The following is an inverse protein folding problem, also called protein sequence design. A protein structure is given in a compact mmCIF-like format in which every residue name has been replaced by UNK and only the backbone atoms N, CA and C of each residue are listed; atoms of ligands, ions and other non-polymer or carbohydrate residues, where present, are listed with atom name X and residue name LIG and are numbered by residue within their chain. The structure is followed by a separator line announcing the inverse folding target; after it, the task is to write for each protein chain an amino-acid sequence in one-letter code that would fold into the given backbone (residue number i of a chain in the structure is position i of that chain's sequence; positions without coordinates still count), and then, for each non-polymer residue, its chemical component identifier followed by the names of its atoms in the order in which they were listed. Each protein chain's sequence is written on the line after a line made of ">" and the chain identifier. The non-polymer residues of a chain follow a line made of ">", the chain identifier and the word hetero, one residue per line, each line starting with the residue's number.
data_IF_127435519938
#
_entry.id   IF_127435519938
#
_cell.length_a   1.000
_cell.length_b   1.000
_cell.length_c   1.000
_cell.angle_alpha   90.00
_cell.angle_beta   90.00
_cell.angle_gamma   90.00
#
_symmetry.space_group_name_H-M   'P 1'
#
loop_
_entity.id
_entity.type
_entity.pdbx_description
1 polymer ?
#
# COMPACT_ATOMS: atom_id res chain seq x y z
N UNK A 1 -14.10 10.98 19.95
CA UNK A 1 -13.10 9.63 20.13
C UNK A 1 -14.14 8.60 20.20
N UNK A 2 -13.98 7.77 19.15
CA UNK A 2 -14.86 6.47 18.52
C UNK A 2 -13.90 5.32 18.46
N UNK A 3 -14.12 3.99 19.22
CA UNK A 3 -13.49 3.16 19.05
C UNK A 3 -14.27 1.55 18.36
N UNK A 4 -13.86 0.81 18.10
CA UNK A 4 -14.32 -0.25 17.47
C UNK A 4 -14.58 -1.37 18.85
N UNK A 5 -15.59 -1.80 18.38
CA UNK A 5 -15.81 -2.58 19.45
C UNK A 5 -15.29 -4.37 19.88
N UNK A 6 -14.80 -4.46 17.76
CA UNK A 6 -14.37 -5.89 17.97
C UNK A 6 -12.54 -5.33 17.95
N UNK A 7 -11.70 -6.01 19.05
CA UNK A 7 -10.30 -5.83 18.94
C UNK A 7 -9.82 -6.10 18.00
N UNK A 8 -8.42 -5.34 16.97
CA UNK A 8 -7.68 -5.82 16.24
C UNK A 8 -6.35 -6.89 16.61
N UNK A 9 -6.17 -7.65 16.74
CA UNK A 9 -4.95 -8.51 17.12
C UNK A 9 -4.71 -8.45 18.86
N UNK A 10 -5.94 -8.43 19.85
CA UNK A 10 -6.12 -8.27 20.72
C UNK A 10 -6.14 -6.77 21.43
N UNK A 11 -6.04 -5.86 20.36
CA UNK A 11 -5.75 -4.32 20.78
C UNK A 11 -6.88 -3.54 20.01
N UNK A 12 -7.68 -2.69 21.34
CA UNK A 12 -8.56 -1.99 20.83
C UNK A 12 -8.09 -1.16 19.60
N UNK A 13 -8.83 -0.37 18.61
CA UNK A 13 -8.90 0.29 17.65
C UNK A 13 -9.51 1.56 18.37
N UNK A 14 -8.87 2.83 18.02
CA UNK A 14 -9.90 4.06 18.49
C UNK A 14 -9.52 5.09 17.40
N UNK A 15 -10.48 5.96 17.03
CA UNK A 15 -9.84 7.06 15.98
C UNK A 15 -10.62 8.01 16.90
N UNK A 16 -10.24 9.73 15.94
CA UNK A 16 -10.74 10.75 17.05
C UNK A 16 -10.47 11.79 15.38
N UNK A 17 -11.57 12.71 15.25
CA UNK A 17 -11.22 13.91 14.07
C UNK A 17 -9.97 14.83 14.67
N UNK A 18 -9.13 15.18 13.51
CA UNK A 18 -7.84 15.24 13.77
C UNK A 18 -7.14 16.23 12.23
N UNK A 19 -6.74 17.42 12.84
CA UNK A 19 -6.25 18.16 12.00
C UNK A 19 -5.54 17.08 10.31
N UNK A 20 -5.70 17.90 9.30
CA UNK A 20 -4.70 17.14 8.02
C UNK A 20 -3.27 16.90 8.05
N UNK A 21 -2.89 15.75 8.10
CA UNK A 21 -1.26 16.03 7.58
C UNK A 21 -0.98 16.68 6.70
N UNK A 22 0.70 17.44 6.53
CA UNK A 22 1.22 18.20 5.66
C UNK A 22 2.44 17.45 5.46
N UNK A 23 2.34 16.67 4.65
CA UNK A 23 3.45 15.36 4.22
C UNK A 23 3.70 15.75 3.15
N UNK A 24 3.07 16.40 2.33
CA UNK A 24 2.92 16.64 0.83
C UNK A 24 3.12 18.36 0.50
N UNK A 25 3.80 18.93 0.59
CA UNK A 25 3.86 20.80 0.44
C UNK A 25 2.88 20.71 -0.16
N UNK A 26 2.23 21.85 -0.44
CA UNK A 26 1.21 22.83 -1.33
C UNK A 26 0.49 22.39 -2.32
N UNK A 27 0.31 20.70 -1.90
CA UNK A 27 -0.10 19.36 -2.89
C UNK A 27 -1.87 19.20 -2.14
N UNK A 28 -2.90 19.04 -3.11
CA UNK A 28 -4.41 18.40 -2.12
C UNK A 28 -4.31 17.38 -2.10
N UNK A 29 -4.90 16.60 -1.36
CA UNK A 29 -4.77 15.23 -1.17
C UNK A 29 -5.12 14.06 -1.96
N UNK A 30 -6.21 14.71 -2.52
CA UNK A 30 -6.22 13.86 -3.73
C UNK A 30 -5.21 13.34 -4.77
N UNK A 31 -4.24 14.19 -5.29
CA UNK A 31 -2.81 14.24 -5.87
C UNK A 31 -1.82 13.83 -5.44
N UNK A 32 -2.14 13.31 -3.93
CA UNK A 32 -0.65 12.73 -3.66
C UNK A 32 -0.10 11.56 -4.04
N UNK A 33 -1.21 10.30 -4.59
CA UNK A 33 -1.21 9.06 -4.96
C UNK A 33 -1.78 9.22 -6.69
N UNK A 34 -1.64 8.42 -7.55
CA UNK A 34 -1.84 8.37 -8.52
C UNK A 34 -1.28 6.71 -9.20
N UNK A 35 -2.36 6.23 -10.10
CA UNK A 35 -1.65 4.76 -10.65
C UNK A 35 -2.54 4.97 -11.60
N UNK A 36 -2.09 4.09 -12.90
CA UNK A 36 -2.92 3.58 -14.12
C UNK A 36 -2.67 2.00 -13.82
N UNK A 37 -3.87 1.44 -15.09
CA UNK A 37 -3.27 0.15 -15.04
C UNK A 37 -3.76 -0.33 -16.67
N UNK A 38 -3.24 -1.07 -16.93
CA UNK A 38 -2.95 -1.89 -18.52
C UNK A 38 -3.37 -2.95 -18.11
N UNK A 39 -4.20 -3.80 -18.34
CA UNK A 39 -4.26 -4.79 -19.30
C UNK A 39 -3.63 -5.43 -20.33
N UNK A 40 -3.29 -6.83 -20.55
CA UNK A 40 -2.47 -6.86 -21.72
C UNK A 40 -2.90 -8.51 -21.78
N UNK A 41 -3.86 -8.58 -23.38
CA UNK A 41 -4.52 -9.88 -23.80
C UNK A 41 -3.25 -10.67 -24.20
N UNK A 42 -2.98 -11.50 -23.62
CA UNK A 42 -2.05 -12.71 -24.33
C UNK A 42 -2.84 -13.78 -23.76
N UNK A 43 -3.79 -13.51 -25.38
CA UNK A 43 -4.89 -15.03 -25.40
C UNK A 43 -4.40 -16.43 -25.90
N UNK A 44 -3.44 -16.76 -25.16
CA UNK A 44 -3.35 -18.24 -25.69
C UNK A 44 -4.31 -19.65 -25.68
N UNK A 45 -4.81 -19.42 -26.77
CA UNK A 45 -5.80 -20.34 -26.49
C UNK A 45 -6.03 -21.65 -26.33
N UNK A 46 -4.61 -22.50 -26.19
CA UNK A 46 -4.28 -23.09 -25.89
C UNK A 46 -3.81 -23.84 -24.06
N UNK A 47 -4.24 -23.29 -23.24
CA UNK A 47 -3.85 -23.69 -22.09
C UNK A 47 -5.28 -23.69 -21.12
N UNK A 48 -5.48 -24.96 -20.74
CA UNK A 48 -6.90 -25.27 -19.73
C UNK A 48 -6.94 -24.27 -18.77
N UNK A 49 -6.13 -23.10 -18.12
CA UNK A 49 -6.44 -22.06 -17.38
C UNK A 49 -6.04 -21.07 -18.17
N UNK A 50 -6.97 -20.03 -18.14
CA UNK A 50 -6.76 -18.58 -18.65
C UNK A 50 -6.11 -17.81 -18.02
N UNK A 51 -4.98 -17.53 -17.44
CA UNK A 51 -4.29 -16.69 -17.06
C UNK A 51 -4.11 -15.43 -17.45
N UNK A 52 -4.89 -14.41 -16.59
CA UNK A 52 -4.71 -12.75 -16.87
C UNK A 52 -3.54 -12.20 -16.04
N UNK A 53 -3.48 -11.03 -17.02
CA UNK A 53 -1.72 -10.24 -17.20
C UNK A 53 -2.12 -8.69 -16.85
N UNK A 54 -1.89 -7.59 -15.37
CA UNK A 54 -2.26 -6.41 -15.19
C UNK A 54 -0.46 -5.84 -15.13
N UNK A 55 -0.76 -4.71 -15.79
CA UNK A 55 0.34 -4.28 -15.31
C UNK A 55 0.08 -2.57 -14.96
N UNK A 56 0.24 -2.49 -13.57
CA UNK A 56 0.37 -1.32 -12.52
C UNK A 56 1.29 -0.10 -12.55
N UNK A 57 1.45 1.07 -13.24
CA UNK A 57 2.29 1.89 -13.11
C UNK A 57 1.39 3.03 -11.79
N UNK A 58 2.71 2.74 -10.66
CA UNK A 58 2.29 4.09 -9.33
C UNK A 58 3.13 5.10 -9.50
N UNK A 59 2.88 5.94 -8.92
CA UNK A 59 3.84 7.23 -8.01
C UNK A 59 3.24 7.88 -7.37
N UNK A 60 3.79 8.29 -6.26
CA UNK A 60 3.58 9.21 -5.05
C UNK A 60 4.26 10.36 -4.83
N UNK A 61 4.11 11.17 -4.32
CA UNK A 61 4.34 12.57 -3.99
C UNK A 61 4.70 12.68 -2.58
N UNK A 62 6.07 12.80 -2.76
CA UNK A 62 6.84 13.34 -1.20
C UNK A 62 6.92 11.70 -0.66
N UNK A 63 6.97 10.92 -1.40
CA UNK A 63 7.18 9.48 -0.38
C UNK A 63 8.24 8.12 -1.33
N UNK A 64 8.58 7.55 -0.56
CA UNK A 64 9.70 6.74 -0.87
C UNK A 64 8.87 5.08 -1.20
N UNK A 65 7.80 4.86 -0.45
CA UNK A 65 6.87 3.35 0.12
C UNK A 65 5.54 3.98 -0.42
N UNK A 66 5.18 2.76 -1.39
CA UNK A 66 3.80 2.42 -1.45
C UNK A 66 3.81 0.65 -1.46
N UNK A 67 2.66 0.68 -1.51
CA UNK A 67 2.15 -1.28 -1.83
C UNK A 67 0.36 -0.83 -2.42
N UNK A 68 0.42 -2.43 -2.68
CA UNK A 68 -0.70 -2.80 -3.27
C UNK A 68 -1.44 -3.69 -2.86
N UNK A 69 -3.08 -3.64 -2.02
CA UNK A 69 -3.19 -4.53 -1.47
C UNK A 69 -4.85 -4.93 -2.58
N UNK A 70 -4.16 -6.54 -2.37
CA UNK A 70 -6.06 -7.20 -3.63
C UNK A 70 -6.60 -7.92 -2.27
N UNK A 71 -8.12 -7.86 -2.99
CA UNK A 71 -9.03 -8.31 -2.06
C UNK A 71 -9.08 -9.85 -2.09
N UNK A 72 -8.19 -10.24 -3.39
CA UNK A 72 -8.18 -11.75 -3.85
C UNK A 72 -6.64 -12.04 -4.13
N UNK A 73 -6.46 -12.66 -3.30
CA UNK A 73 -4.62 -13.34 -3.64
C UNK A 73 -4.42 -13.41 -5.39
N UNK A 74 -3.40 -12.87 -5.90
CA UNK A 74 -2.82 -13.11 -6.95
C UNK A 74 -1.94 -13.91 -6.77
N UNK A 75 -1.85 -14.47 -8.48
CA UNK A 75 -0.52 -15.87 -8.55
C UNK A 75 1.10 -15.24 -8.68
N UNK A 76 1.07 -14.20 -9.40
CA UNK A 76 2.52 -13.83 -9.21
C UNK A 76 2.95 -12.41 -9.50
N UNK A 77 3.78 -11.80 -9.60
CA UNK A 77 4.34 -10.55 -9.48
C UNK A 77 5.61 -10.70 -10.37
N UNK A 78 5.73 -9.29 -11.15
CA UNK A 78 7.39 -8.98 -11.74
C UNK A 78 7.00 -7.70 -11.18
N UNK A 79 8.26 -6.80 -10.63
CA UNK A 79 8.79 -5.32 -10.92
C UNK A 79 10.38 -5.26 -11.56
N UNK A 80 10.25 -4.50 -12.55
CA UNK A 80 12.03 -4.21 -13.37
C UNK A 80 12.55 -3.49 -12.80
N UNK A 81 13.61 -4.24 -12.41
CA UNK A 81 14.93 -3.67 -11.53
C UNK A 81 14.48 -4.06 -10.52
N UNK A 82 13.66 -5.24 -9.86
CA UNK A 82 14.00 -5.97 -8.53
C UNK A 82 14.64 -7.00 -8.65
N UNK A 83 15.48 -7.08 -7.20
CA UNK A 83 16.71 -8.36 -7.69
C UNK A 83 15.43 -9.46 -6.48
N UNK A 84 15.66 -10.39 -7.65
CA UNK A 84 14.80 -12.10 -7.28
C UNK A 84 15.70 -12.50 -7.11
N UNK A 85 15.75 -12.95 -5.43
CA UNK A 85 16.87 -14.40 -4.72
C UNK A 85 15.89 -15.82 -5.18
N UNK A 86 16.30 -16.80 -5.57
CA UNK A 86 16.10 -18.17 -5.81
C UNK A 86 15.66 -18.30 -4.57
N UNK A 87 16.10 -18.27 -3.36
CA UNK A 87 15.79 -18.60 -1.92
C UNK A 87 15.29 -17.87 -1.23
N UNK A 88 14.91 -17.05 -1.53
CA UNK A 88 13.81 -16.12 -1.16
C UNK A 88 12.70 -16.25 -2.04
N UNK A 89 11.59 -17.05 -2.44
CA UNK A 89 10.35 -17.22 -3.46
C UNK A 89 9.58 -15.80 -3.18
N UNK A 90 9.23 -15.08 -4.10
CA UNK A 90 8.63 -14.03 -3.62
C UNK A 90 6.82 -14.36 -4.16
N UNK A 91 6.67 -15.54 -4.44
CA UNK A 91 5.34 -16.10 -4.15
C UNK A 91 4.91 -17.41 -3.58
N UNK A 92 4.06 -17.85 -2.95
CA UNK A 92 3.93 -18.68 -1.93
C UNK A 92 2.23 -19.29 -2.89
N UNK A 93 1.97 -20.70 -2.12
CA UNK A 93 0.72 -21.40 -2.86
C UNK A 93 -0.46 -21.22 -2.88
N UNK A 94 -0.78 -20.13 -1.98
CA UNK A 94 -1.90 -19.08 -1.09
C UNK A 94 -2.08 -18.09 -2.03
N UNK A 95 -1.57 -17.89 -3.10
CA UNK A 95 -1.20 -16.31 -3.53
C UNK A 95 -0.62 -14.82 -2.81
N UNK A 96 -0.13 -14.21 -2.98
CA UNK A 96 -0.53 -12.89 -2.96
C UNK A 96 -1.09 -11.81 -3.07
N UNK A 97 -1.22 -11.32 -1.49
CA UNK A 97 -2.50 -10.60 -1.28
C UNK A 97 -2.18 -9.10 -0.88
N UNK A 98 -0.51 -8.60 -0.75
CA UNK A 98 -0.05 -7.33 -0.71
C UNK A 98 1.41 -7.13 -1.10
N UNK A 99 1.92 -6.63 -2.23
CA UNK A 99 3.05 -6.07 -2.35
C UNK A 99 3.58 -5.04 -1.59
N UNK A 100 4.63 -4.66 -1.47
CA UNK A 100 5.44 -3.96 -1.01
C UNK A 100 6.18 -2.80 -1.86
N UNK A 101 6.17 -1.82 -2.09
CA UNK A 101 7.54 -1.12 -2.93
C UNK A 101 8.06 -0.35 -2.09
N UNK A 102 9.21 -0.29 -2.22
CA UNK A 102 10.13 0.53 -1.27
C UNK A 102 11.32 0.85 -2.72
N UNK A 103 11.57 2.64 -2.78
CA UNK A 103 12.53 3.14 -3.03
C UNK A 103 13.87 3.79 -1.99
N UNK A 104 14.98 3.73 -2.59
CA UNK A 104 15.84 4.91 -2.41
C UNK A 104 15.88 6.22 -3.17
N UNK A 105 15.06 6.52 -3.73
CA UNK A 105 14.96 7.71 -4.55
C UNK A 105 12.93 7.97 -4.25
N UNK A 106 13.27 9.52 -3.87
CA UNK A 106 11.98 10.05 -3.39
C UNK A 106 11.48 10.17 -5.06
N UNK A 107 9.23 9.90 -4.68
CA UNK A 107 9.04 10.11 -6.01
C UNK A 107 8.98 8.99 -7.38
N UNK A 108 9.78 7.91 -6.95
CA UNK A 108 10.21 6.93 -7.63
C UNK A 108 8.74 6.45 -8.28
N UNK A 109 8.20 5.87 -9.62
CA UNK A 109 7.45 5.41 -10.33
C UNK A 109 7.73 4.16 -10.11
N UNK A 110 6.80 3.19 -10.02
CA UNK A 110 6.87 1.93 -10.03
C UNK A 110 6.20 1.33 -11.21
N UNK A 111 6.91 -0.11 -11.99
CA UNK A 111 6.10 -0.85 -12.87
C UNK A 111 5.94 -1.98 -12.03
N UNK A 112 4.70 -2.34 -12.06
CA UNK A 112 4.64 -3.64 -11.04
C UNK A 112 3.55 -4.51 -12.95
N UNK A 113 4.22 -5.65 -12.70
CA UNK A 113 3.24 -6.84 -13.78
C UNK A 113 2.69 -8.11 -12.57
N UNK A 114 1.61 -8.08 -12.87
CA UNK A 114 0.90 -8.94 -11.58
C UNK A 114 0.22 -10.48 -12.73
N UNK A 115 -0.19 -11.29 -12.13
CA UNK A 115 -1.08 -12.40 -12.84
C UNK A 115 -2.04 -13.30 -11.93
N UNK A 116 -2.82 -13.26 -12.62
CA UNK A 116 -4.09 -14.23 -11.61
C UNK A 116 -4.74 -14.70 -12.68
N UNK A 117 -5.04 -15.95 -11.85
CA UNK A 117 -6.24 -17.25 -12.59
C UNK A 117 -7.96 -16.80 -12.75
N UNK A 118 -8.33 -16.71 -13.72
CA UNK A 118 -9.71 -16.07 -13.97
C UNK A 118 -10.94 -16.82 -13.40
N UNK A 119 -10.72 -18.29 -12.67
CA UNK A 119 -11.21 -19.09 -12.50
C UNK A 119 -11.78 -18.63 -10.62
N UNK A 120 -13.16 -18.08 -11.40
CA UNK A 120 -13.74 -18.08 -9.95
C UNK A 120 -13.34 -15.43 -9.54
N UNK A 121 -12.63 -15.47 -10.82
CA UNK A 121 -12.64 -13.74 -11.03
C UNK A 121 -12.29 -13.22 -11.95
N UNK A 122 -13.54 -12.32 -12.58
CA UNK A 122 -13.98 -11.97 -13.58
C UNK A 122 -12.70 -10.10 -13.68
N UNK A 123 -12.59 -9.91 -12.08
CA UNK A 123 -12.17 -8.60 -12.16
C UNK A 123 -11.42 -8.47 -11.02
N UNK A 124 -9.95 -8.12 -11.01
CA UNK A 124 -9.11 -7.66 -9.66
C UNK A 124 -9.75 -6.25 -9.17
N UNK A 125 -10.01 -6.67 -7.72
CA UNK A 125 -10.53 -5.28 -7.33
C UNK A 125 -9.18 -5.38 -5.43
N UNK A 126 -8.90 -3.64 -5.40
CA UNK A 126 -7.65 -3.71 -4.76
C UNK A 126 -7.74 -2.62 -4.29
N UNK A 127 -6.65 -1.76 -3.77
CA UNK A 127 -6.13 -0.43 -3.56
C UNK A 127 -4.43 -0.88 -3.33
N UNK A 128 -4.32 0.56 -4.57
CA UNK A 128 -2.86 1.25 -4.13
C UNK A 128 -2.80 2.20 -2.75
N UNK A 129 -1.94 1.93 -1.93
CA UNK A 129 -1.48 3.15 -0.52
C UNK A 129 -0.41 3.30 -0.85
N UNK A 130 -0.22 5.06 -0.80
CA UNK A 130 1.26 5.51 -0.74
C UNK A 130 1.52 5.49 1.01
N UNK A 131 2.68 5.69 1.49
CA UNK A 131 2.77 5.79 2.57
C UNK A 131 3.69 6.87 3.09
N UNK A 132 3.51 7.57 4.35
CA UNK A 132 4.89 8.82 4.82
C UNK A 132 4.67 8.22 6.37
N UNK A 133 6.08 8.29 6.53
CA UNK A 133 7.01 8.32 8.07
C UNK A 133 7.45 8.69 8.59
N UNK A 134 8.15 10.35 7.52
CA UNK A 134 8.79 11.00 7.92
C UNK A 134 8.12 12.10 8.57
N UNK A 135 8.45 12.31 10.36
CA UNK A 135 8.26 12.85 11.29
C UNK A 135 9.27 13.88 11.78
N UNK A 136 9.82 14.15 10.72
CA UNK A 136 11.22 14.51 11.23
C UNK A 136 10.76 16.27 11.37
N UNK A 137 9.82 16.83 11.00
CA UNK A 137 9.59 18.40 10.86
C UNK A 137 7.71 18.44 11.79
N UNK A 138 8.13 19.09 13.54
CA UNK A 138 6.92 19.04 14.00
C UNK A 138 5.46 20.14 12.96
N UNK A 139 4.71 19.62 13.26
CA UNK A 139 3.51 19.63 12.62
C UNK A 139 3.45 19.25 11.25
N UNK A 140 3.89 18.52 10.96
CA UNK A 140 3.48 17.44 9.18
C UNK A 140 2.82 16.46 10.39
N UNK A 141 2.72 15.81 10.73
CA UNK A 141 1.73 14.61 11.18
C UNK A 141 1.35 15.50 12.59
N UNK A 142 0.12 16.34 13.00
CA UNK A 142 -0.63 16.39 13.86
C UNK A 142 -0.82 15.50 14.95
N UNK A 143 -1.71 14.78 13.96
CA UNK A 143 -1.96 13.82 15.02
C UNK A 143 -0.97 12.86 15.79
N UNK A 144 0.35 12.79 15.66
CA UNK A 144 1.60 12.18 15.92
C UNK A 144 2.14 13.21 17.21
N UNK A 145 1.64 14.41 16.60
CA UNK A 145 2.07 15.64 17.69
C UNK A 145 1.34 15.73 19.20
N UNK A 146 -0.22 15.42 18.58
CA UNK A 146 -0.83 14.89 19.36
C UNK A 146 -1.05 14.33 20.84
N UNK A 147 -0.41 12.98 19.82
CA UNK A 147 -0.14 12.16 20.82
C UNK A 147 1.35 11.93 21.78
N UNK A 148 2.39 12.65 21.39
CA UNK A 148 3.61 12.91 22.02
C UNK A 148 2.95 13.97 22.88
N UNK A 149 2.40 14.82 22.76
CA UNK A 149 1.54 15.55 23.87
C UNK A 149 1.06 15.30 24.74
N UNK A 150 -0.11 14.73 24.70
CA UNK A 150 -1.19 13.87 25.66
C UNK A 150 -0.54 12.80 26.10
N UNK A 151 0.38 12.28 25.81
CA UNK A 151 0.97 10.75 26.29
C UNK A 151 1.52 10.90 27.71
N UNK A 152 1.13 10.32 28.65
CA UNK A 152 1.96 10.05 29.66
C UNK A 152 3.49 9.85 29.81
N UNK A 153 4.16 10.29 30.35
CA UNK A 153 6.07 9.73 30.41
C UNK A 153 6.16 8.26 30.43
N UNK A 154 5.22 7.79 30.89
CA UNK A 154 5.06 5.71 31.27
C UNK A 154 5.00 5.21 29.88
N UNK A 155 4.36 6.23 28.78
CA UNK A 155 3.81 5.23 27.66
C UNK A 155 4.72 5.33 26.66
N UNK A 156 5.27 4.18 25.82
CA UNK A 156 6.01 3.79 24.97
C UNK A 156 4.76 3.93 23.38
N UNK A 157 4.92 4.91 22.19
CA UNK A 157 4.54 5.63 21.45
C UNK A 157 5.05 4.42 20.13
N UNK A 158 4.32 2.76 19.44
CA UNK A 158 4.83 2.76 18.52
C UNK A 158 3.54 2.42 17.33
N UNK A 159 4.38 2.29 16.38
CA UNK A 159 3.63 2.26 14.67
C UNK A 159 3.11 0.90 14.71
N UNK A 160 2.26 0.86 14.39
CA UNK A 160 1.15 -0.43 14.05
C UNK A 160 1.12 -0.70 12.47
N UNK A 161 1.39 0.22 11.30
CA UNK A 161 1.90 -0.28 10.24
C UNK A 161 3.26 0.61 9.77
N UNK A 162 3.34 0.03 8.52
CA UNK A 162 4.77 0.98 7.98
C UNK A 162 4.78 2.47 7.55
N UNK A 163 3.48 2.83 7.50
CA UNK A 163 3.16 4.19 7.38
C UNK A 163 2.68 4.63 8.17
N UNK A 164 2.63 6.14 8.82
CA UNK A 164 2.21 7.13 9.79
C UNK A 164 1.08 7.56 9.26
N UNK A 165 1.35 8.11 8.01
CA UNK A 165 0.43 8.82 7.30
C UNK A 165 -0.05 7.82 5.90
N UNK A 166 -1.21 7.31 5.57
CA UNK A 166 -1.62 6.82 4.39
C UNK A 166 -2.45 7.35 3.66
N UNK A 167 -2.28 7.43 2.50
CA UNK A 167 -3.33 7.71 1.18
C UNK A 167 -3.42 6.35 0.13
N UNK A 168 -4.84 6.30 0.36
CA UNK A 168 -5.44 5.32 -0.89
C UNK A 168 -6.49 5.42 -1.74
N UNK A 169 -6.00 4.35 -2.59
CA UNK A 169 -7.33 4.71 -4.08
C UNK A 169 -7.51 3.26 -4.36
N UNK A 170 -8.69 2.81 -4.84
CA UNK A 170 -9.37 1.55 -4.68
C UNK A 170 -9.36 1.42 -6.46
N UNK A 171 -9.42 -0.06 -6.91
CA UNK A 171 -9.48 0.12 -8.60
C UNK A 171 -10.48 -1.50 -8.10
#
# INVERSE_FOLDING_TARGET
>A
MSCDSKPIDGRLKCSWPGLAPKVVPNTPSDKWLSFNISHSEHQNRKSDKATRHARFHITGKNTRACKIKFNHPISDYSIPGSALDERMPHTVPQGISEIRLWSRTWENAWAVDVQWNEEGMDELHGRVVCLWSDANELGAIPALDELRLYAPPWVAISKWQDGLVEASRGF
#
